data_IF_923456908621
#
_entry.id   IF_923456908621
#
_cell.length_a   1.000
_cell.length_b   1.000
_cell.length_c   1.000
_cell.angle_alpha   90.00
_cell.angle_beta   90.00
_cell.angle_gamma   90.00
#
_symmetry.space_group_name_H-M   'P 1'
#
loop_
_entity.id
_entity.type
_entity.pdbx_description
1 polymer ?
#
# COMPACT_ATOMS: atom_id res chain seq x y z
N UNK A 1 43.13 49.48 -6.45
CA UNK A 1 41.76 49.40 -6.34
C UNK A 1 41.38 48.48 -6.93
N UNK A 2 41.58 47.42 -6.77
CA UNK A 2 41.00 46.18 -7.67
C UNK A 2 40.99 44.83 -6.77
N UNK A 3 42.04 44.50 -5.68
CA UNK A 3 42.15 43.15 -5.31
C UNK A 3 40.78 42.53 -4.47
N UNK A 4 40.31 43.72 -3.42
CA UNK A 4 39.17 43.02 -2.34
C UNK A 4 38.02 42.99 -3.35
N UNK A 5 37.65 44.07 -4.50
CA UNK A 5 36.60 43.18 -5.40
C UNK A 5 36.57 42.36 -6.02
N UNK A 6 37.74 41.84 -6.49
CA UNK A 6 37.74 40.49 -7.20
C UNK A 6 37.46 39.53 -6.08
N UNK A 7 37.80 39.43 -5.47
CA UNK A 7 37.37 38.18 -3.96
C UNK A 7 36.26 38.49 -4.15
N UNK A 8 35.64 39.01 -3.84
CA UNK A 8 34.06 39.77 -3.55
C UNK A 8 33.46 39.19 -5.05
N UNK A 9 33.86 39.25 -6.20
CA UNK A 9 33.55 39.16 -7.07
C UNK A 9 33.39 37.54 -7.58
N UNK A 10 34.50 36.80 -7.11
CA UNK A 10 35.07 35.39 -6.96
C UNK A 10 34.14 34.78 -6.05
N UNK A 11 33.65 35.20 -4.95
CA UNK A 11 33.29 34.78 -3.63
C UNK A 11 31.58 35.19 -3.94
N UNK A 12 31.02 35.46 -5.03
CA UNK A 12 29.41 35.65 -5.14
C UNK A 12 29.32 34.87 -6.45
N UNK A 13 29.86 34.45 -7.19
CA UNK A 13 29.97 33.42 -8.42
C UNK A 13 30.39 32.43 -7.75
N UNK A 14 30.80 32.00 -6.66
CA UNK A 14 31.23 30.52 -5.99
C UNK A 14 30.10 30.46 -5.68
N UNK A 15 29.23 31.09 -4.60
CA UNK A 15 28.28 31.19 -3.84
C UNK A 15 26.98 30.58 -4.71
N UNK A 16 26.83 31.74 -5.97
CA UNK A 16 25.79 31.56 -6.71
C UNK A 16 25.84 30.10 -7.76
N UNK A 17 27.04 29.58 -8.04
CA UNK A 17 27.26 28.49 -8.43
C UNK A 17 26.37 27.37 -7.98
N UNK A 18 27.09 27.28 -6.47
CA UNK A 18 26.74 26.52 -5.47
C UNK A 18 25.23 26.30 -5.10
N UNK A 19 24.44 27.26 -5.29
CA UNK A 19 22.80 27.60 -4.85
C UNK A 19 22.26 26.77 -6.14
N UNK A 20 22.79 27.47 -7.51
CA UNK A 20 22.58 26.75 -9.00
C UNK A 20 22.70 25.17 -8.88
N UNK A 21 23.74 24.68 -8.38
CA UNK A 21 23.71 22.91 -8.14
C UNK A 21 22.90 22.42 -7.20
N UNK A 22 22.66 23.02 -6.11
CA UNK A 22 22.04 22.91 -4.69
C UNK A 22 20.17 22.76 -5.60
N UNK A 23 20.24 23.68 -6.19
CA UNK A 23 18.64 23.62 -6.78
C UNK A 23 18.73 22.15 -7.47
N UNK A 24 19.44 22.39 -8.33
CA UNK A 24 19.20 21.30 -9.32
C UNK A 24 19.38 19.87 -8.84
N UNK A 25 20.22 19.72 -8.41
CA UNK A 25 19.91 18.19 -7.37
C UNK A 25 18.61 17.97 -6.67
N UNK A 26 18.40 19.49 -5.72
CA UNK A 26 16.63 19.18 -5.43
C UNK A 26 15.70 18.54 -6.26
N UNK A 27 15.73 19.60 -7.58
CA UNK A 27 14.84 19.25 -8.44
C UNK A 27 14.70 17.92 -9.10
N UNK A 28 15.92 17.46 -9.26
CA UNK A 28 16.14 16.15 -9.55
C UNK A 28 15.75 14.65 -8.73
N UNK A 29 16.21 15.43 -7.30
CA UNK A 29 15.56 14.42 -6.22
C UNK A 29 14.05 14.30 -5.96
N UNK A 30 13.56 15.43 -6.14
CA UNK A 30 11.64 15.55 -5.85
C UNK A 30 11.22 14.98 -6.98
N UNK A 31 12.06 14.98 -8.37
CA UNK A 31 11.15 14.07 -9.58
C UNK A 31 11.48 12.48 -9.54
N UNK A 32 12.28 12.38 -9.17
CA UNK A 32 13.01 10.35 -8.25
C UNK A 32 11.67 10.05 -7.17
N UNK A 33 11.54 10.75 -6.47
CA UNK A 33 10.71 10.21 -5.62
C UNK A 33 9.12 10.42 -5.90
N UNK A 34 8.89 11.37 -7.04
CA UNK A 34 7.19 11.43 -7.49
C UNK A 34 7.70 10.11 -8.92
N UNK A 35 8.07 9.94 -9.37
CA UNK A 35 8.46 9.17 -10.33
C UNK A 35 8.15 7.30 -9.56
N UNK A 36 9.07 7.18 -8.23
CA UNK A 36 8.63 6.08 -7.13
C UNK A 36 7.50 6.33 -6.85
N UNK A 37 6.80 7.37 -6.13
CA UNK A 37 5.78 6.91 -5.56
C UNK A 37 4.54 6.87 -6.52
N UNK A 38 4.51 7.17 -7.98
CA UNK A 38 3.60 6.92 -8.89
C UNK A 38 3.35 5.39 -9.42
N UNK A 39 4.88 5.02 -9.63
CA UNK A 39 5.37 3.46 -9.63
C UNK A 39 4.60 2.52 -9.21
N UNK A 40 4.79 3.30 -7.39
CA UNK A 40 4.10 2.44 -6.26
C UNK A 40 2.72 2.58 -6.16
N UNK A 41 2.05 3.50 -6.50
CA UNK A 41 0.40 4.22 -6.80
C UNK A 41 0.04 2.85 -7.57
N UNK A 42 0.30 3.38 -8.77
CA UNK A 42 -0.28 2.42 -9.48
C UNK A 42 -0.20 0.85 -9.71
N UNK A 43 0.91 -0.07 -8.64
CA UNK A 43 1.11 -1.09 -8.50
C UNK A 43 -0.32 -1.56 -7.44
N UNK A 44 -0.58 -0.73 -6.09
CA UNK A 44 -1.15 -0.70 -5.56
C UNK A 44 -2.48 -0.52 -5.89
N UNK A 45 -2.75 0.02 -7.19
CA UNK A 45 -3.95 0.55 -7.75
C UNK A 45 -4.66 -0.55 -8.53
N UNK A 46 -3.60 -1.61 -9.70
CA UNK A 46 -3.86 -2.74 -10.48
C UNK A 46 -4.34 -3.60 -9.24
N UNK A 47 -3.60 -4.01 -7.91
CA UNK A 47 -4.01 -4.51 -6.81
C UNK A 47 -5.15 -4.11 -6.37
N UNK A 48 -5.45 -2.91 -6.15
CA UNK A 48 -6.80 -3.07 -5.66
C UNK A 48 -8.14 -3.04 -6.53
N UNK A 49 -7.89 -3.06 -8.00
CA UNK A 49 -8.44 -3.06 -8.83
C UNK A 49 -9.15 -4.27 -9.00
N UNK A 50 -7.84 -5.33 -9.46
CA UNK A 50 -8.35 -6.82 -9.22
C UNK A 50 -8.82 -7.36 -7.52
N UNK A 51 -8.61 -6.97 -6.48
CA UNK A 51 -9.07 -7.26 -5.76
C UNK A 51 -10.85 -6.45 -5.40
N UNK A 52 -11.05 -5.38 -6.04
CA UNK A 52 -12.26 -4.62 -6.44
C UNK A 52 -13.32 -5.64 -7.56
N UNK A 53 -12.29 -6.04 -8.16
CA UNK A 53 -13.02 -7.35 -9.54
C UNK A 53 -13.79 -8.44 -8.80
N UNK A 54 -13.00 -8.88 -8.00
CA UNK A 54 -13.44 -10.24 -6.87
C UNK A 54 -14.30 -9.49 -5.75
N UNK A 55 -14.26 -8.58 -5.22
CA UNK A 55 -15.08 -8.10 -4.40
C UNK A 55 -16.47 -7.48 -4.37
N UNK A 56 -17.29 -7.71 -4.12
CA UNK A 56 -18.39 -6.52 -4.02
C UNK A 56 -18.24 -5.38 -3.33
N UNK A 57 -18.81 -4.53 -3.39
CA UNK A 57 -18.52 -2.92 -2.58
C UNK A 57 -19.00 -3.13 -1.54
N UNK A 58 -19.86 -3.81 -1.23
CA UNK A 58 -20.58 -4.26 0.44
C UNK A 58 -19.95 -5.46 0.90
N UNK A 59 -18.84 -6.18 0.56
CA UNK A 59 -17.95 -7.42 0.65
C UNK A 59 -16.76 -6.09 1.18
N UNK A 60 -16.18 -5.26 0.45
CA UNK A 60 -15.17 -4.53 0.81
C UNK A 60 -15.54 -3.75 1.94
N UNK A 61 -16.62 -2.86 2.12
CA UNK A 61 -17.05 -2.35 3.32
C UNK A 61 -17.01 -3.29 4.22
N UNK A 62 -17.44 -4.30 4.29
CA UNK A 62 -18.20 -4.98 5.68
C UNK A 62 -16.68 -5.61 6.26
N UNK A 63 -14.82 -6.23 5.04
CA UNK A 63 -14.12 -6.19 5.61
C UNK A 63 -13.61 -5.37 6.06
N UNK A 64 -13.24 -4.20 5.35
CA UNK A 64 -12.85 -2.73 5.98
C UNK A 64 -13.12 -2.39 7.54
N UNK A 65 -15.07 -2.46 7.72
CA UNK A 65 -15.39 -2.36 8.96
C UNK A 65 -15.05 -4.15 9.89
N UNK A 66 -14.67 -5.10 9.92
CA UNK A 66 -14.08 -5.87 10.72
C UNK A 66 -12.46 -5.89 10.71
N UNK A 67 -12.17 -5.37 9.68
CA UNK A 67 -10.65 -5.02 10.39
C UNK A 67 -10.45 -4.42 11.45
N UNK A 68 -11.16 -3.58 11.47
CA UNK A 68 -11.37 -2.50 12.77
C UNK A 68 -11.36 -3.80 13.89
N UNK A 69 -12.71 -4.67 14.17
CA UNK A 69 -12.70 -5.28 15.46
C UNK A 69 -12.28 -6.40 15.35
N UNK A 70 -11.82 -7.80 14.54
CA UNK A 70 -11.20 -8.50 14.13
C UNK A 70 -10.06 -8.98 13.13
N UNK A 71 -8.92 -8.21 13.31
CA UNK A 71 -7.65 -8.45 12.06
C UNK A 71 -7.34 -9.52 11.72
N UNK A 72 -7.17 -10.32 12.74
CA UNK A 72 -6.83 -11.73 12.34
C UNK A 72 -7.76 -12.77 11.07
N UNK A 73 -9.04 -12.36 11.72
CA UNK A 73 -10.11 -13.24 10.97
C UNK A 73 -9.77 -12.57 9.38
N UNK A 74 -9.69 -11.16 9.20
CA UNK A 74 -10.04 -10.70 7.91
C UNK A 74 -7.83 -11.28 7.32
N UNK A 75 -7.07 -11.35 8.08
CA UNK A 75 -6.37 -11.94 7.19
C UNK A 75 -6.10 -12.79 6.47
N UNK A 76 -6.78 -13.98 7.22
CA UNK A 76 -6.98 -15.18 6.87
C UNK A 76 -7.94 -15.25 5.48
N UNK A 77 -8.84 -14.31 5.40
CA UNK A 77 -9.84 -14.18 4.83
C UNK A 77 -8.83 -13.91 3.56
N UNK A 78 -8.48 -12.57 3.71
CA UNK A 78 -7.08 -11.96 2.21
C UNK A 78 -6.48 -13.02 1.81
N UNK A 79 -6.08 -13.97 2.58
CA UNK A 79 -5.18 -14.69 2.06
C UNK A 79 -5.73 -15.90 1.27
N UNK A 80 -6.83 -16.64 1.34
CA UNK A 80 -7.78 -16.92 0.90
C UNK A 80 -8.28 -16.70 -0.25
N UNK A 81 -8.59 -15.75 -0.62
CA UNK A 81 -9.11 -14.54 -1.27
C UNK A 81 -7.77 -14.99 -2.40
N UNK A 82 -6.69 -14.11 -1.93
CA UNK A 82 -5.18 -14.20 -2.84
C UNK A 82 -5.35 -15.35 -3.36
N UNK A 83 -5.02 -16.55 -2.70
CA UNK A 83 -4.94 -17.90 -3.31
C UNK A 83 -6.05 -18.46 -4.34
N UNK A 84 -7.07 -17.98 -4.27
CA UNK A 84 -8.42 -18.38 -5.04
C UNK A 84 -8.32 -17.84 -6.57
N UNK A 85 -7.73 -16.55 -6.11
CA UNK A 85 -7.92 -15.36 -7.27
C UNK A 85 -6.71 -15.57 -8.54
N UNK A 86 -5.35 -15.85 -7.73
CA UNK A 86 -3.99 -16.87 -7.94
C UNK A 86 -4.59 -18.13 -8.94
N UNK A 87 -5.27 -18.84 -8.67
CA UNK A 87 -5.65 -19.94 -8.68
C UNK A 87 -6.47 -20.21 -10.00
N UNK A 88 -6.79 -18.79 -10.42
CA UNK A 88 -8.41 -18.35 -11.52
C UNK A 88 -9.75 -19.08 -11.34
N UNK A 89 -9.73 -19.83 -10.16
CA UNK A 89 -10.69 -20.92 -10.17
C UNK A 89 -12.43 -19.60 -9.16
N UNK A 90 -11.56 -17.90 -8.84
CA UNK A 90 -12.81 -17.09 -8.60
C UNK A 90 -12.99 -16.35 -9.88
N UNK A 91 -13.81 -17.30 -10.73
CA UNK A 91 -14.54 -16.86 -11.81
C UNK A 91 -15.98 -15.80 -11.28
N UNK A 92 -15.65 -14.96 -10.17
CA UNK A 92 -17.28 -14.76 -9.66
C UNK A 92 -16.77 -13.54 -8.71
N UNK A 93 -17.53 -12.37 -8.54
CA UNK A 93 -17.49 -11.95 -7.42
C UNK A 93 -17.79 -12.38 -6.38
N UNK A 94 -17.04 -12.00 -4.80
CA UNK A 94 -16.91 -12.84 -3.70
C UNK A 94 -18.21 -12.00 -2.97
N UNK A 95 -19.14 -12.33 -2.54
CA UNK A 95 -20.34 -11.37 -2.09
C UNK A 95 -20.23 -11.80 -0.55
N UNK A 96 -20.88 -10.14 0.22
CA UNK A 96 -21.14 -10.37 1.53
C UNK A 96 -21.71 -12.08 2.49
N UNK A 97 -22.23 -12.46 1.57
CA UNK A 97 -23.02 -13.98 1.92
C UNK A 97 -21.60 -14.78 2.42
N UNK A 98 -21.02 -15.04 1.29
CA UNK A 98 -19.29 -16.15 1.08
C UNK A 98 -18.91 -15.54 1.87
N UNK A 99 -18.78 -14.34 2.25
CA UNK A 99 -17.24 -13.38 3.47
C UNK A 99 -17.54 -13.92 4.66
N UNK A 100 -18.81 -13.93 4.72
CA UNK A 100 -19.59 -14.81 6.51
C UNK A 100 -19.97 -15.83 6.44
N UNK A 101 -20.08 -16.61 5.56
CA UNK A 101 -19.29 -18.54 5.58
C UNK A 101 -18.78 -18.41 6.01
N UNK A 102 -17.01 -18.04 4.98
CA UNK A 102 -16.25 -18.37 5.95
C UNK A 102 -15.91 -17.65 6.81
N UNK A 103 -16.39 -17.01 7.46
CA UNK A 103 -15.83 -15.95 8.58
C UNK A 103 -16.55 -16.66 9.57
N UNK A 104 -17.90 -16.97 9.35
CA UNK A 104 -18.48 -18.27 10.60
C UNK A 104 -17.41 -19.12 10.73
N UNK A 105 -17.34 -19.79 9.69
CA UNK A 105 -16.33 -21.17 9.54
C UNK A 105 -14.96 -21.36 10.36
N UNK A 106 -13.95 -19.87 9.92
CA UNK A 106 -12.85 -20.16 10.76
C UNK A 106 -12.85 -19.45 12.40
N UNK A 107 -14.34 -18.78 12.74
CA UNK A 107 -14.62 -18.63 13.77
C UNK A 107 -15.11 -19.54 14.45
N UNK A 108 -15.77 -20.39 14.13
CA UNK A 108 -16.06 -21.71 14.86
C UNK A 108 -15.04 -22.62 15.28
N UNK A 109 -13.85 -22.68 14.33
CA UNK A 109 -13.19 -23.26 15.15
C UNK A 109 -12.00 -23.31 16.07
N UNK A 110 -11.97 -22.10 16.03
CA UNK A 110 -11.70 -21.24 17.43
C UNK A 110 -12.08 -21.41 18.57
N UNK A 111 -13.54 -22.31 18.87
CA UNK A 111 -14.81 -22.55 19.79
C UNK A 111 -14.00 -24.11 20.53
N UNK A 112 -13.52 -24.94 19.48
CA UNK A 112 -13.52 -26.12 19.93
C UNK A 112 -12.07 -26.32 20.77
N UNK A 113 -12.03 -26.43 21.83
CA UNK A 113 -10.76 -26.51 23.06
C UNK A 113 -11.62 -27.66 24.09
N UNK A 114 -11.56 -29.08 23.08
CA UNK A 114 -12.00 -30.01 23.57
C UNK A 114 -11.20 -29.95 25.00
N UNK A 115 -11.43 -29.99 26.14
CA UNK A 115 -10.52 -30.45 27.40
C UNK A 115 -10.87 -31.49 27.80
N UNK A 116 -10.35 -32.55 26.86
CA UNK A 116 -10.58 -34.21 27.77
C UNK A 116 -9.40 -34.37 29.53
N UNK A 117 -10.29 -34.09 29.94
CA UNK A 117 -9.90 -34.21 31.80
C UNK A 117 -10.17 -36.14 31.96
N UNK A 118 -8.76 -36.45 32.07
CA UNK A 118 -8.33 -38.12 32.37
C UNK A 118 -8.31 -37.83 33.91
#
# INVERSE_FOLDING_TARGET
MSDLDEIRRKRMAELEARQAAAQGQMQQQAQQQMQQQEAQRQFEEQKKALIAQILTTEARSRLANLKLTKPELVNQIEIQLIQSAQAGSLRGKVTDEQLKVLLRQIAGQKREIKITRK
#
